data_IF_342331087133
#
_entry.id   IF_342331087133
#
_cell.length_a   1.000
_cell.length_b   1.000
_cell.length_c   1.000
_cell.angle_alpha   90.00
_cell.angle_beta   90.00
_cell.angle_gamma   90.00
#
_symmetry.space_group_name_H-M   'P 1'
#
loop_
_entity.id
_entity.type
_entity.pdbx_description
1 polymer ?
#
# COMPACT_ATOMS: atom_id res chain seq x y z
N UNK A 1 -8.37 -4.28 38.22
CA UNK A 1 -8.37 -3.43 37.32
C UNK A 1 -7.10 -2.37 36.65
N UNK A 2 -5.94 -3.28 37.10
CA UNK A 2 -4.28 -2.03 37.29
C UNK A 2 -3.84 -2.76 35.78
N UNK A 3 -4.32 -3.73 35.27
CA UNK A 3 -3.34 -3.58 33.59
C UNK A 3 -3.63 -3.52 32.42
N UNK A 4 -5.09 -2.99 32.47
CA UNK A 4 -5.44 -2.35 31.32
C UNK A 4 -5.17 -1.10 31.07
N UNK A 5 -4.59 0.03 31.68
CA UNK A 5 -3.99 1.14 31.34
C UNK A 5 -2.48 1.11 31.20
N UNK A 6 -1.57 -0.07 31.20
CA UNK A 6 -0.85 -0.25 30.65
C UNK A 6 -0.84 -0.68 28.70
N UNK A 7 -1.80 -0.84 28.59
CA UNK A 7 -1.71 -1.20 27.18
C UNK A 7 -2.37 -0.29 26.37
N UNK A 8 -3.18 0.97 27.02
CA UNK A 8 -3.27 2.43 26.15
C UNK A 8 -2.14 3.64 26.43
N UNK A 9 -1.39 3.13 26.94
CA UNK A 9 0.18 3.91 27.02
C UNK A 9 1.32 3.77 26.22
N UNK A 10 1.35 2.41 25.61
CA UNK A 10 1.83 1.86 24.76
C UNK A 10 1.96 2.43 23.60
N UNK A 11 0.55 3.14 22.88
CA UNK A 11 0.35 3.64 21.83
C UNK A 11 1.01 4.81 21.75
N UNK A 12 1.33 6.00 22.85
CA UNK A 12 1.35 7.00 22.40
C UNK A 12 3.29 7.05 22.63
N UNK A 13 3.61 6.02 22.66
CA UNK A 13 5.40 6.12 22.55
C UNK A 13 5.80 6.31 21.04
N UNK A 14 6.58 7.33 20.25
CA UNK A 14 7.68 7.43 19.33
C UNK A 14 6.57 6.89 18.17
N UNK A 15 5.77 7.66 17.70
CA UNK A 15 4.89 8.05 16.25
C UNK A 15 5.50 9.13 15.62
N UNK A 16 6.80 8.61 15.17
CA UNK A 16 7.66 9.87 13.95
C UNK A 16 6.37 10.25 12.26
N UNK A 17 5.49 10.96 12.39
CA UNK A 17 4.58 11.85 12.04
C UNK A 17 5.35 12.22 10.34
N UNK A 18 5.38 11.12 9.50
CA UNK A 18 6.47 12.51 8.19
C UNK A 18 5.09 12.77 7.38
N UNK A 19 5.14 14.07 6.92
CA UNK A 19 3.83 14.30 6.10
C UNK A 19 4.54 14.68 4.73
N UNK A 20 3.44 13.81 3.82
CA UNK A 20 3.86 13.46 2.25
C UNK A 20 3.10 14.30 1.13
N UNK A 21 3.82 14.94 0.41
CA UNK A 21 2.97 15.62 -0.43
C UNK A 21 2.47 15.36 -1.81
N UNK A 22 3.60 13.88 -2.48
CA UNK A 22 3.25 12.74 -3.37
C UNK A 22 3.44 11.37 -3.06
N UNK A 23 2.83 10.39 -3.51
CA UNK A 23 3.17 9.20 -3.51
C UNK A 23 4.29 8.57 -4.67
N UNK A 24 5.18 9.16 -5.51
CA UNK A 24 5.93 8.94 -5.82
C UNK A 24 7.54 8.50 -4.94
N UNK A 25 7.95 6.79 -4.95
CA UNK A 25 8.64 6.73 -4.75
C UNK A 25 9.46 5.81 -5.08
N UNK A 26 10.77 4.79 -4.68
CA UNK A 26 11.66 4.20 -5.81
C UNK A 26 11.92 3.13 -4.65
N UNK A 27 11.64 2.09 -4.94
CA UNK A 27 11.97 0.49 -4.55
C UNK A 27 13.03 0.12 -3.78
N UNK A 28 14.08 1.13 -3.89
CA UNK A 28 15.34 1.41 -3.83
C UNK A 28 15.64 2.13 -2.36
N UNK A 29 14.09 3.50 -2.10
CA UNK A 29 14.89 4.32 -1.13
C UNK A 29 14.12 4.09 -0.19
N UNK A 30 15.27 3.26 1.27
CA UNK A 30 14.99 2.94 2.35
C UNK A 30 14.62 3.99 2.89
N UNK A 31 14.81 4.89 3.26
CA UNK A 31 15.17 6.29 3.90
C UNK A 31 13.67 6.91 3.49
N UNK A 32 13.16 6.75 2.98
CA UNK A 32 11.59 7.00 2.44
C UNK A 32 10.49 6.07 3.10
N UNK A 33 10.03 6.58 3.86
CA UNK A 33 9.08 5.90 4.96
C UNK A 33 7.77 5.55 3.74
N UNK A 34 7.59 5.97 2.71
CA UNK A 34 6.53 5.50 1.61
C UNK A 34 6.90 4.26 1.35
N UNK A 35 8.16 3.84 1.13
CA UNK A 35 8.66 2.41 0.59
C UNK A 35 7.66 1.43 0.88
N UNK A 36 7.26 1.51 1.83
CA UNK A 36 5.88 0.31 2.42
C UNK A 36 4.39 0.58 1.07
N UNK A 37 5.13 1.48 0.69
CA UNK A 37 3.58 1.16 -0.03
C UNK A 37 3.76 0.58 -1.50
N UNK A 38 5.05 0.33 -1.56
CA UNK A 38 5.75 -0.67 -2.78
C UNK A 38 6.03 -1.74 -2.36
N UNK A 39 6.66 -2.12 -0.86
CA UNK A 39 7.31 -2.96 -0.87
C UNK A 39 7.40 -3.52 0.51
N UNK A 40 6.14 -5.09 0.64
CA UNK A 40 6.39 -5.56 1.95
C UNK A 40 7.55 -5.74 2.64
N UNK A 41 8.78 -5.85 1.87
CA UNK A 41 10.29 -5.85 2.09
C UNK A 41 10.45 -4.98 2.94
N UNK A 42 10.42 -3.69 2.92
CA UNK A 42 10.86 -2.30 3.22
C UNK A 42 9.80 -2.57 4.31
N UNK A 43 8.72 -3.14 4.97
CA UNK A 43 8.23 -2.97 6.71
C UNK A 43 8.84 -2.97 7.82
N UNK A 44 10.51 -3.40 7.14
CA UNK A 44 11.26 -3.79 8.20
C UNK A 44 12.68 -2.93 8.32
N UNK A 45 12.92 -1.80 7.60
CA UNK A 45 13.57 -1.11 7.63
C UNK A 45 13.23 -0.21 8.60
N UNK A 46 14.72 -0.45 9.73
CA UNK A 46 14.69 0.72 11.15
C UNK A 46 14.08 -0.20 11.95
N UNK A 47 14.15 0.24 13.36
CA UNK A 47 13.79 -0.65 14.32
C UNK A 47 12.66 0.47 14.87
N UNK A 48 12.01 1.06 14.20
CA UNK A 48 10.80 2.38 14.90
C UNK A 48 9.17 1.61 14.44
N UNK A 49 8.10 1.59 15.57
CA UNK A 49 6.98 1.85 14.61
C UNK A 49 7.22 3.04 13.60
N UNK A 50 6.32 3.02 12.60
CA UNK A 50 6.14 4.18 11.55
C UNK A 50 4.63 3.91 11.45
N UNK A 51 4.23 5.61 11.31
CA UNK A 51 3.00 5.56 10.67
C UNK A 51 2.77 6.72 9.23
N UNK A 52 2.26 6.29 7.89
CA UNK A 52 2.86 7.54 6.81
C UNK A 52 1.49 7.68 6.80
N UNK A 53 0.79 9.05 6.99
CA UNK A 53 -0.56 9.05 6.05
C UNK A 53 -0.75 10.48 5.24
N UNK A 54 -1.27 10.55 3.97
CA UNK A 54 -1.14 11.53 2.85
C UNK A 54 -2.00 11.40 2.18
N UNK A 55 -2.60 12.62 1.64
CA UNK A 55 -3.76 12.78 0.61
C UNK A 55 -3.05 13.82 -0.04
N UNK A 56 -3.71 13.10 -1.26
CA UNK A 56 -3.35 13.76 -2.84
C UNK A 56 -4.78 14.21 -3.05
N UNK A 57 -4.50 15.28 -3.79
CA UNK A 57 -5.92 16.28 -4.71
C UNK A 57 -5.17 16.35 -6.23
N UNK A 58 -5.40 15.69 -6.87
CA UNK A 58 -4.77 15.46 -8.31
C UNK A 58 -5.41 16.91 -9.57
N UNK A 59 -6.70 16.97 -9.18
CA UNK A 59 -7.39 18.37 -10.07
C UNK A 59 -8.46 19.31 -9.29
N UNK A 60 -7.86 20.74 -8.64
CA UNK A 60 -8.30 21.55 -7.88
C UNK A 60 -9.48 22.02 -9.31
N UNK A 61 -10.37 22.03 -9.35
CA UNK A 61 -11.45 22.52 -10.54
C UNK A 61 -12.21 22.00 -11.75
N UNK A 62 -12.14 20.32 -11.23
CA UNK A 62 -12.93 19.49 -12.29
C UNK A 62 -14.55 20.06 -11.74
N UNK A 63 -15.36 20.81 -12.86
CA UNK A 63 -16.44 21.07 -12.35
C UNK A 63 -17.27 19.78 -12.12
N UNK A 64 -17.95 18.88 -11.13
CA UNK A 64 -18.85 18.45 -10.63
C UNK A 64 -17.62 17.06 -10.30
N UNK A 65 -16.26 16.98 -10.32
CA UNK A 65 -15.69 16.13 -10.38
C UNK A 65 -14.44 16.21 -9.06
N UNK A 66 -14.16 15.57 -7.68
CA UNK A 66 -13.02 16.27 -7.43
C UNK A 66 -11.87 14.81 -6.92
N UNK A 67 -11.15 14.26 -8.11
CA UNK A 67 -9.82 13.58 -7.63
C UNK A 67 -9.15 13.49 -6.91
N UNK A 68 -9.06 12.35 -5.92
CA UNK A 68 -8.52 12.51 -4.22
C UNK A 68 -8.13 11.00 -4.52
N UNK A 69 -6.82 11.27 -3.51
CA UNK A 69 -6.28 9.86 -3.30
C UNK A 69 -5.97 10.15 -1.69
N UNK A 70 -6.39 9.26 -0.91
CA UNK A 70 -5.86 9.21 0.33
C UNK A 70 -5.13 8.17 0.77
N UNK A 71 -4.16 7.89 1.55
CA UNK A 71 -3.48 6.69 1.98
C UNK A 71 -2.21 6.96 3.22
N UNK A 72 -2.67 5.66 3.78
CA UNK A 72 -2.00 5.61 4.90
C UNK A 72 -1.33 4.29 4.87
N UNK A 73 -0.23 3.97 5.74
CA UNK A 73 0.58 2.61 6.36
C UNK A 73 1.08 2.70 7.78
N UNK A 74 0.70 2.07 8.46
CA UNK A 74 1.56 1.49 9.70
C UNK A 74 2.57 0.17 9.59
N UNK A 75 3.40 0.64 10.17
CA UNK A 75 5.06 -0.67 10.17
C UNK A 75 4.90 -1.10 11.78
N UNK A 76 5.33 -2.08 12.31
CA UNK A 76 5.68 -2.70 13.72
C UNK A 76 6.75 -3.75 13.31
N UNK A 77 7.78 -2.90 13.75
CA UNK A 77 8.76 -4.13 13.56
C UNK A 77 9.11 -4.80 15.27
N UNK A 78 8.86 -6.22 15.17
CA UNK A 78 9.19 -6.64 16.15
C UNK A 78 10.46 -7.96 16.74
N UNK A 79 11.19 -6.76 15.72
CA UNK A 79 12.69 -7.45 16.12
C UNK A 79 12.78 -8.82 16.09
N UNK A 80 12.34 -10.23 16.97
CA UNK A 80 12.33 -11.51 16.77
C UNK A 80 11.68 -12.00 15.66
N UNK A 81 10.14 -11.96 15.42
CA UNK A 81 9.31 -12.75 14.20
C UNK A 81 9.28 -11.45 13.34
N UNK A 82 10.09 -10.46 13.13
CA UNK A 82 9.62 -10.25 11.93
C UNK A 82 9.41 -8.27 12.17
N UNK A 83 8.31 -7.68 11.05
CA UNK A 83 7.97 -6.78 11.20
C UNK A 83 6.55 -6.91 10.11
N UNK A 84 5.65 -6.48 10.74
CA UNK A 84 4.25 -6.32 10.49
C UNK A 84 3.93 -4.91 9.64
N UNK A 85 3.21 -5.22 8.48
CA UNK A 85 2.25 -3.61 8.17
C UNK A 85 0.93 -3.85 7.62
N UNK A 86 0.33 -2.69 7.99
CA UNK A 86 -1.32 -2.29 7.58
C UNK A 86 -0.92 -1.25 6.27
N UNK A 87 -1.69 -0.91 4.95
CA UNK A 87 -1.59 -0.11 4.05
C UNK A 87 -2.39 0.04 3.72
N UNK A 88 -2.98 1.33 3.47
CA UNK A 88 -3.99 1.91 2.80
C UNK A 88 -4.38 2.72 1.55
N UNK A 89 -4.80 2.24 0.73
CA UNK A 89 -4.79 3.38 -0.39
C UNK A 89 -6.37 3.74 -0.96
N UNK A 90 -6.68 4.47 -0.73
CA UNK A 90 -8.32 4.97 -1.22
C UNK A 90 -8.61 6.15 -2.48
N UNK A 91 -8.46 5.48 -3.64
CA UNK A 91 -8.97 6.34 -4.82
C UNK A 91 -10.69 6.84 -4.56
N UNK A 92 -11.02 7.95 -4.75
CA UNK A 92 -12.38 8.68 -4.98
C UNK A 92 -12.22 9.55 -5.93
N UNK A 93 -13.49 9.68 -6.78
CA UNK A 93 -14.18 10.31 -7.73
C UNK A 93 -15.34 10.23 -7.68
N UNK A 94 -16.41 11.41 -8.27
CA UNK A 94 -17.66 11.09 -7.83
C UNK A 94 -18.86 9.92 -8.31
N UNK A 95 -17.99 9.28 -9.54
CA UNK A 95 -18.48 8.34 -10.22
C UNK A 95 -17.85 6.57 -9.88
N UNK A 96 -16.81 7.25 -9.32
CA UNK A 96 -15.96 5.36 -8.79
C UNK A 96 -15.05 5.79 -7.90
N UNK A 97 -14.84 4.79 -6.96
CA UNK A 97 -14.22 4.82 -5.57
C UNK A 97 -13.36 3.12 -5.53
N UNK A 98 -12.19 3.33 -5.30
CA UNK A 98 -11.31 2.21 -5.82
C UNK A 98 -10.63 2.14 -4.14
N UNK A 99 -10.87 0.73 -3.32
CA UNK A 99 -9.79 0.68 -2.29
C UNK A 99 -8.68 -0.44 -2.33
N UNK A 100 -7.46 0.05 -1.91
CA UNK A 100 -6.58 -1.28 -1.56
C UNK A 100 -5.76 -1.52 -0.66
N UNK A 101 -6.41 -2.37 0.40
CA UNK A 101 -6.05 -2.83 1.75
C UNK A 101 -5.06 -3.91 2.07
N UNK A 102 -4.26 -3.86 2.71
CA UNK A 102 -2.88 -4.55 2.45
C UNK A 102 -2.32 -4.83 4.37
N UNK A 103 -2.10 -6.15 4.48
CA UNK A 103 -1.50 -6.41 5.66
C UNK A 103 -0.37 -7.01 5.13
N UNK A 104 1.32 -6.68 5.08
CA UNK A 104 2.24 -7.20 4.96
C UNK A 104 2.53 -7.75 5.89
N UNK A 105 4.08 -8.59 5.91
CA UNK A 105 4.67 -9.14 6.65
C UNK A 105 6.33 -8.90 5.94
N UNK A 106 7.32 -8.57 7.04
CA UNK A 106 9.03 -8.69 6.46
C UNK A 106 9.66 -9.50 7.06
N UNK A 107 10.70 -10.68 6.63
CA UNK A 107 11.63 -10.99 7.53
C UNK A 107 13.13 -10.99 6.74
N UNK A 108 13.95 -10.57 7.98
CA UNK A 108 15.55 -10.14 7.81
C UNK A 108 15.68 -11.08 7.58
N UNK A 109 17.33 -11.77 7.06
CA UNK A 109 18.24 -12.78 6.80
C UNK A 109 19.95 -12.32 6.25
N UNK A 110 20.78 -12.93 7.01
CA UNK A 110 22.22 -12.72 6.94
C UNK A 110 22.46 -11.45 7.32
N UNK A 111 22.25 -11.40 8.84
CA UNK A 111 22.89 -9.94 8.68
C UNK A 111 22.22 -8.78 8.44
N UNK A 112 20.65 -8.64 7.90
CA UNK A 112 20.29 -7.87 7.59
C UNK A 112 20.57 -7.47 6.40
N UNK A 113 21.48 -8.69 5.57
CA UNK A 113 21.61 -7.84 3.97
C UNK A 113 20.42 -8.64 3.25
N UNK A 114 19.25 -10.00 3.09
CA UNK A 114 18.67 -9.93 2.82
C UNK A 114 17.44 -9.53 3.34
N UNK A 115 16.21 -9.37 2.73
CA UNK A 115 14.86 -9.23 3.21
C UNK A 115 14.14 -9.67 2.31
N UNK A 116 12.78 -10.88 2.95
CA UNK A 116 11.62 -10.71 1.82
C UNK A 116 10.64 -10.59 2.33
N UNK A 117 9.78 -10.35 2.07
CA UNK A 117 8.07 -9.46 2.53
C UNK A 117 7.12 -10.11 1.78
N UNK A 118 6.34 -10.41 2.25
CA UNK A 118 5.02 -10.86 1.82
C UNK A 118 3.37 -9.89 1.75
N UNK A 119 2.56 -9.65 1.11
CA UNK A 119 1.53 -9.03 1.50
C UNK A 119 0.60 -9.81 0.92
N UNK A 120 -0.80 -9.66 1.93
CA UNK A 120 -2.18 -10.21 1.43
C UNK A 120 -3.02 -8.82 1.77
N UNK A 121 -3.84 -8.88 -0.08
CA UNK A 121 -4.96 -7.66 0.38
C UNK A 121 -6.43 -7.79 -0.28
N UNK A 122 -7.11 -6.98 -0.12
CA UNK A 122 -7.73 -6.57 -0.83
C UNK A 122 -8.39 -5.14 -1.54
N UNK A 123 -8.46 -5.38 -3.05
CA UNK A 123 -8.93 -4.61 -3.72
C UNK A 123 -10.16 -4.16 -3.92
N UNK A 124 -10.88 -3.44 -3.53
CA UNK A 124 -12.42 -2.71 -3.82
C UNK A 124 -12.15 -1.81 -4.83
N UNK A 125 -14.01 -2.41 -5.53
CA UNK A 125 -13.76 -1.13 -6.46
C UNK A 125 -15.57 -0.88 -6.62
N UNK A 126 -15.95 0.15 -6.74
CA UNK A 126 -17.54 0.64 -6.35
C UNK A 126 -17.63 1.71 -7.35
N UNK A 127 -18.76 1.92 -7.81
CA UNK A 127 -19.04 2.71 -9.15
C UNK A 127 -20.57 2.98 -8.76
N UNK A 128 -20.17 4.63 -8.56
CA UNK A 128 -22.03 5.29 -7.43
C UNK A 128 -22.88 5.77 -9.14
N UNK A 129 -24.00 4.19 -9.31
CA UNK A 129 -24.70 4.66 -10.27
C UNK A 129 -25.95 5.83 -10.39
N UNK A 130 -25.73 6.71 -9.47
CA UNK A 130 -26.68 7.86 -9.15
C UNK A 130 -26.11 8.81 -9.63
N UNK A 131 -24.64 9.26 -10.34
CA UNK A 131 -24.31 9.74 -10.56
C UNK A 131 -23.95 9.52 -12.87
N UNK A 132 -24.06 8.28 -12.69
CA UNK A 132 -24.19 8.15 -14.26
C UNK A 132 -25.18 8.82 -14.86
N UNK A 133 -25.12 9.20 -16.21
CA UNK A 133 -25.65 10.53 -17.08
C UNK A 133 -25.69 9.19 -18.54
N UNK A 134 -27.09 8.94 -18.96
CA UNK A 134 -27.00 8.32 -20.28
C UNK A 134 -27.27 6.79 -19.86
N UNK A 135 -26.80 6.10 -18.90
CA UNK A 135 -27.11 4.56 -18.64
C UNK A 135 -28.30 4.17 -18.35
N UNK A 136 -28.40 3.33 -19.73
CA UNK A 136 -29.88 2.14 -19.38
C UNK A 136 -29.74 1.52 -18.26
N UNK A 137 -30.36 1.38 -17.39
CA UNK A 137 -30.95 0.40 -16.40
C UNK A 137 -30.93 -0.92 -16.83
N UNK A 138 -30.86 -0.86 -18.17
CA UNK A 138 -30.95 -2.99 -18.60
C UNK A 138 -29.44 -2.88 -19.25
N UNK A 139 -28.35 -2.17 -18.94
CA UNK A 139 -26.87 -2.57 -19.48
C UNK A 139 -26.58 -3.60 -18.71
N UNK A 140 -26.27 -4.51 -19.42
CA UNK A 140 -25.84 -5.40 -18.80
C UNK A 140 -24.75 -5.40 -17.61
N UNK A 141 -24.08 -4.54 -17.84
CA UNK A 141 -22.81 -4.04 -17.11
C UNK A 141 -23.39 -3.51 -15.32
N UNK A 142 -24.45 -3.41 -15.59
CA UNK A 142 -25.10 -2.91 -13.82
C UNK A 142 -26.12 -3.67 -13.15
N UNK A 143 -26.40 -4.44 -14.01
CA UNK A 143 -27.76 -5.32 -13.59
C UNK A 143 -27.65 -6.31 -12.97
N UNK A 144 -26.14 -7.00 -12.20
CA UNK A 144 -25.84 -7.62 -10.76
C UNK A 144 -25.00 -6.98 -9.65
N UNK A 145 -24.22 -6.00 -10.21
CA UNK A 145 -23.68 -5.21 -8.66
C UNK A 145 -22.90 -3.84 -8.97
N UNK A 146 -23.23 -2.91 -8.48
CA UNK A 146 -21.89 -1.76 -8.86
C UNK A 146 -20.30 -2.05 -7.88
N UNK A 147 -20.33 -3.12 -7.10
CA UNK A 147 -18.66 -2.76 -6.41
C UNK A 147 -18.71 -4.21 -6.54
N UNK A 148 -17.65 -4.35 -6.26
CA UNK A 148 -16.25 -5.91 -6.37
C UNK A 148 -15.18 -5.76 -5.67
N UNK A 149 -14.98 -6.82 -4.58
CA UNK A 149 -14.01 -7.10 -3.98
C UNK A 149 -13.20 -8.51 -4.48
N UNK A 150 -11.32 -7.83 -4.44
CA UNK A 150 -11.00 -8.78 -5.12
C UNK A 150 -9.88 -9.10 -4.42
N UNK A 151 -9.25 -10.55 -3.88
CA UNK A 151 -8.37 -10.88 -3.14
C UNK A 151 -6.67 -10.75 -3.84
N UNK A 152 -5.90 -9.86 -3.11
CA UNK A 152 -4.38 -9.85 -3.54
C UNK A 152 -3.48 -10.51 -2.61
N UNK A 153 -2.23 -10.79 -3.71
CA UNK A 153 -1.40 -11.43 -3.14
C UNK A 153 -0.32 -10.42 -3.67
N UNK A 154 0.86 -9.90 -2.67
CA UNK A 154 2.41 -9.05 -3.31
C UNK A 154 3.68 -10.30 -2.46
N UNK A 155 5.08 -9.85 -3.03
CA UNK A 155 6.10 -10.44 -2.74
C UNK A 155 7.07 -9.18 -2.91
N UNK A 156 8.11 -9.40 -2.07
CA UNK A 156 9.35 -8.29 -2.61
C UNK A 156 10.73 -9.28 -1.71
N UNK A 157 11.91 -8.52 -2.67
CA UNK A 157 13.11 -8.53 -1.87
C UNK A 157 13.90 -7.66 -1.76
N UNK A 158 14.86 -7.48 -0.81
CA UNK A 158 15.42 -6.31 -0.70
C UNK A 158 16.74 -7.24 -0.38
N UNK A 159 17.82 -6.42 -1.00
CA UNK A 159 19.17 -6.97 -0.90
C UNK A 159 19.97 -5.96 -0.53
N UNK A 160 20.94 -5.39 0.25
CA UNK A 160 21.90 -5.12 0.80
C UNK A 160 23.52 -5.45 0.69
N UNK A 161 24.08 -5.76 -0.16
CA UNK A 161 25.48 -6.09 -0.34
C UNK A 161 26.50 -5.63 0.46
N UNK A 162 26.63 -4.64 0.42
CA UNK A 162 27.58 -3.24 0.93
C UNK A 162 26.46 -2.71 1.55
N UNK A 163 27.45 -2.09 2.59
CA UNK A 163 26.34 -0.44 3.50
C UNK A 163 26.08 0.92 2.66
N UNK A 164 26.56 0.67 1.26
CA UNK A 164 26.45 1.94 0.41
C UNK A 164 25.18 1.48 -0.60
N UNK A 165 25.08 0.27 -1.09
CA UNK A 165 24.16 0.04 -2.15
C UNK A 165 22.72 -0.98 -1.47
N UNK A 166 21.58 -0.60 -2.07
CA UNK A 166 20.15 -0.76 -1.77
C UNK A 166 19.90 -1.18 -2.82
N UNK A 167 19.33 -2.59 -3.34
CA UNK A 167 18.90 -2.77 -4.29
C UNK A 167 17.36 -3.77 -3.81
N UNK A 168 16.12 -3.48 -4.58
CA UNK A 168 14.56 -4.03 -4.37
C UNK A 168 14.26 -4.08 -5.80
N UNK A 169 13.44 -5.56 -5.36
CA UNK A 169 12.38 -5.77 -6.35
C UNK A 169 10.81 -5.71 -5.59
N UNK A 170 9.96 -5.49 -6.18
CA UNK A 170 8.46 -5.76 -5.74
C UNK A 170 7.66 -6.39 -6.66
N UNK A 171 6.84 -7.24 -6.43
CA UNK A 171 6.19 -7.96 -7.43
C UNK A 171 4.40 -7.94 -6.66
N UNK A 172 3.08 -7.42 -7.47
CA UNK A 172 2.36 -6.84 -6.67
C UNK A 172 0.77 -7.64 -7.79
N UNK A 173 -0.21 -7.99 -7.11
CA UNK A 173 -1.05 -8.96 -8.19
C UNK A 173 -0.67 -10.03 -8.66
N UNK A 174 0.37 -10.56 -8.06
CA UNK A 174 0.60 -12.25 -7.73
C UNK A 174 -0.40 -13.24 -8.24
N UNK A 175 -1.53 -13.06 -7.98
CA UNK A 175 -2.98 -13.98 -8.07
C UNK A 175 -3.68 -13.26 -9.39
N UNK A 176 -3.23 -11.80 -10.18
CA UNK A 176 -4.03 -11.07 -11.14
C UNK A 176 -5.51 -11.16 -10.68
N UNK A 177 -6.07 -10.40 -9.55
CA UNK A 177 -7.45 -9.83 -8.86
C UNK A 177 -8.17 -9.54 -10.13
N UNK A 178 -9.44 -10.19 -9.98
CA UNK A 178 -10.82 -10.16 -11.12
C UNK A 178 -10.92 -8.58 -10.58
N UNK A 179 -11.34 -7.76 -11.40
CA UNK A 179 -11.34 -6.65 -11.80
C UNK A 179 -12.89 -6.01 -12.33
N UNK A 180 -13.75 -6.97 -12.72
CA UNK A 180 -14.50 -7.13 -13.99
C UNK A 180 -15.97 -7.54 -12.56
N UNK A 181 -16.46 -6.35 -13.19
CA UNK A 181 -17.76 -6.02 -12.37
C UNK A 181 -18.83 -7.31 -12.51
N UNK A 182 -18.79 -8.08 -13.97
CA UNK A 182 -19.61 -9.10 -14.25
C UNK A 182 -18.56 -10.31 -15.35
N UNK A 183 -18.31 -11.49 -14.54
CA UNK A 183 -17.71 -11.89 -15.00
C UNK A 183 -16.50 -12.26 -14.47
N UNK A 184 -15.59 -12.63 -15.49
CA UNK A 184 -13.82 -13.00 -14.81
C UNK A 184 -12.82 -12.60 -16.49
N UNK A 185 -13.46 -11.51 -16.78
CA UNK A 185 -12.52 -11.38 -18.32
C UNK A 185 -11.82 -9.86 -17.95
N UNK A 186 -11.56 -9.35 -17.16
CA UNK A 186 -10.65 -7.98 -16.50
C UNK A 186 -10.27 -8.75 -15.27
N UNK A 187 -8.82 -8.78 -15.73
CA UNK A 187 -7.86 -8.88 -14.51
C UNK A 187 -6.52 -7.86 -14.21
N UNK A 188 -6.50 -7.68 -12.94
CA UNK A 188 -5.17 -6.67 -12.66
C UNK A 188 -4.15 -6.87 -13.10
N UNK A 189 -3.27 -6.39 -14.12
CA UNK A 189 -2.00 -6.70 -14.31
C UNK A 189 -0.94 -7.02 -13.38
N UNK A 190 -0.11 -8.44 -13.04
CA UNK A 190 0.98 -8.11 -12.28
C UNK A 190 1.78 -6.91 -12.43
N UNK A 191 1.94 -6.19 -11.22
CA UNK A 191 2.86 -5.20 -11.19
C UNK A 191 4.37 -5.41 -11.26
N UNK A 192 5.66 -5.19 -11.72
CA UNK A 192 6.81 -5.45 -11.04
C UNK A 192 7.26 -3.96 -11.16
N UNK A 193 8.07 -3.77 -9.77
CA UNK A 193 8.94 -2.53 -9.39
C UNK A 193 10.05 -2.83 -8.98
N UNK A 194 11.14 -2.27 -9.60
CA UNK A 194 12.50 -2.29 -9.16
C UNK A 194 13.00 -1.16 -8.85
N UNK A 195 14.21 -1.04 -8.27
CA UNK A 195 15.27 0.27 -7.64
C UNK A 195 16.60 -0.10 -6.97
N UNK A 196 17.04 1.06 -7.18
CA UNK A 196 18.10 0.86 -7.12
C UNK A 196 18.56 2.19 -5.62
N UNK A 197 19.58 1.78 -4.93
CA UNK A 197 19.45 3.47 -4.23
C UNK A 197 20.69 3.42 -3.47
N UNK A 198 21.79 4.49 -3.91
CA UNK A 198 22.87 4.46 -3.57
C UNK A 198 23.19 6.08 -2.43
N UNK A 199 22.93 5.51 -0.88
CA UNK A 199 23.29 6.89 -0.09
C UNK A 199 24.62 7.72 -0.47
N UNK A 200 24.34 9.19 -0.52
CA UNK A 200 25.45 9.82 -0.84
C UNK A 200 26.11 10.04 0.61
N UNK A 201 25.98 9.93 1.64
CA UNK A 201 26.21 9.66 2.91
C UNK A 201 25.69 8.67 3.90
N UNK A 202 26.69 8.43 4.44
CA UNK A 202 27.04 7.43 5.44
C UNK A 202 26.84 8.28 7.00
N UNK A 203 25.57 7.84 7.68
CA UNK A 203 25.72 8.33 9.21
C UNK A 203 26.70 7.49 9.99
#
# INVERSE_FOLDING_TARGET
MKNSIRILLFCLLGLNIAQAQEMKTNAGNMFDPRISFISPAALGFGDVTRLVVGYNMYYQGIAGDGLRNGFAAFSLPDGKFGSFGLIGEHFTSNNFQQGDYRFGYSQSFFNNKIRLGLELGVIYLSYNSDKFQGVDLNDPVFQQTTSKSSFNIGSSIFINPVHSLYAGISVRHLNRPNASLIGEDVRIPTKIQKGIFIPTYSP
#
